data_IF_494548033841
#
_entry.id   IF_494548033841
#
_cell.length_a   1.000
_cell.length_b   1.000
_cell.length_c   1.000
_cell.angle_alpha   90.00
_cell.angle_beta   90.00
_cell.angle_gamma   90.00
#
_symmetry.space_group_name_H-M   'P 1'
#
loop_
_entity.id
_entity.type
_entity.pdbx_description
1 polymer ?
#
# COMPACT_ATOMS: atom_id res chain seq x y z
N UNK A 1 29.77 34.48 -14.77
CA UNK A 1 29.54 32.98 -13.85
C UNK A 1 28.02 33.55 -13.67
N UNK A 2 26.93 32.45 -14.48
CA UNK A 2 25.99 31.91 -14.10
C UNK A 2 25.48 30.98 -13.27
N UNK A 3 25.04 30.98 -12.49
CA UNK A 3 24.41 29.90 -11.66
C UNK A 3 22.60 29.98 -11.44
N UNK A 4 22.86 28.50 -11.83
CA UNK A 4 21.27 27.86 -11.52
C UNK A 4 21.08 27.03 -10.42
N UNK A 5 20.46 27.64 -9.81
CA UNK A 5 19.75 26.55 -8.22
C UNK A 5 18.60 25.90 -9.09
N UNK A 6 18.36 24.47 -9.13
CA UNK A 6 17.48 23.37 -9.58
C UNK A 6 17.33 22.77 -8.23
N UNK A 7 16.13 23.48 -7.08
CA UNK A 7 15.58 23.05 -6.20
C UNK A 7 14.46 21.55 -6.42
N UNK A 8 13.56 21.67 -7.57
CA UNK A 8 12.26 20.75 -7.90
C UNK A 8 11.76 20.19 -5.87
N UNK A 9 11.75 21.06 -5.16
CA UNK A 9 10.81 20.45 -4.10
C UNK A 9 11.56 19.41 -3.38
N UNK A 10 13.13 19.73 -3.40
CA UNK A 10 13.74 18.47 -2.52
C UNK A 10 13.98 19.57 -1.23
N UNK A 11 14.53 20.88 -1.50
CA UNK A 11 14.36 21.46 0.41
C UNK A 11 13.17 21.14 1.00
N UNK A 12 12.01 21.13 0.53
CA UNK A 12 10.95 20.55 0.86
C UNK A 12 11.35 19.33 1.89
N UNK A 13 11.77 18.22 1.15
CA UNK A 13 11.89 17.11 1.44
C UNK A 13 13.11 17.10 2.35
N UNK A 14 13.89 17.89 2.53
CA UNK A 14 15.08 17.78 3.36
C UNK A 14 14.72 18.27 4.63
N UNK A 15 13.64 19.16 4.81
CA UNK A 15 13.26 19.70 5.47
C UNK A 15 12.36 18.71 6.47
N UNK A 16 11.33 17.76 5.83
CA UNK A 16 10.55 16.73 6.46
C UNK A 16 11.56 15.77 7.60
N UNK A 17 11.71 15.49 8.63
CA UNK A 17 12.31 14.79 9.57
C UNK A 17 12.42 13.39 9.26
N UNK A 18 11.44 12.60 8.64
CA UNK A 18 10.90 10.92 8.11
C UNK A 18 11.65 10.98 6.83
N UNK A 19 10.97 11.92 5.74
CA UNK A 19 10.99 11.90 4.42
C UNK A 19 12.51 11.90 3.61
N UNK A 20 13.44 12.93 4.21
CA UNK A 20 14.93 13.46 4.13
C UNK A 20 15.16 12.61 3.86
N UNK A 21 15.30 10.83 4.15
CA UNK A 21 16.20 9.64 4.35
C UNK A 21 16.46 9.87 2.95
N UNK A 22 14.85 9.95 1.52
CA UNK A 22 15.05 9.40 0.80
C UNK A 22 16.11 10.43 -0.31
N UNK A 23 16.53 11.12 -0.13
CA UNK A 23 17.53 12.33 -0.72
C UNK A 23 19.00 11.44 -0.52
N UNK A 24 19.22 10.31 0.21
CA UNK A 24 20.42 9.89 0.30
C UNK A 24 20.55 8.56 -0.81
N UNK A 25 19.73 8.36 -1.94
CA UNK A 25 19.28 7.69 -2.72
C UNK A 25 20.59 7.83 -3.27
N UNK A 26 21.38 6.93 -3.66
CA UNK A 26 22.46 6.78 -5.30
C UNK A 26 22.11 6.24 -6.30
N UNK A 27 20.81 6.03 -6.47
CA UNK A 27 20.04 5.56 -7.99
C UNK A 27 20.18 4.23 -8.26
N UNK A 28 21.29 3.17 -7.26
CA UNK A 28 21.78 2.10 -7.62
C UNK A 28 21.06 0.82 -8.27
N UNK A 29 19.76 1.54 -8.47
CA UNK A 29 18.60 0.70 -8.89
C UNK A 29 18.69 -1.16 -7.80
N UNK A 30 19.08 -1.10 -6.77
CA UNK A 30 19.38 -2.59 -6.17
C UNK A 30 17.93 -2.57 -5.94
N UNK A 31 17.36 -1.69 -5.53
CA UNK A 31 15.64 -2.03 -5.19
C UNK A 31 14.26 -2.09 -5.89
N UNK A 32 15.16 -2.12 -7.16
CA UNK A 32 14.37 -2.54 -8.31
C UNK A 32 14.39 -3.88 -8.54
N UNK A 33 15.68 -4.19 -8.71
CA UNK A 33 15.81 -5.80 -9.14
C UNK A 33 15.16 -6.79 -7.71
N UNK A 34 14.72 -6.58 -6.88
CA UNK A 34 14.18 -6.97 -6.00
C UNK A 34 12.61 -6.84 -5.87
N UNK A 35 12.05 -6.07 -6.23
CA UNK A 35 10.86 -5.55 -5.96
C UNK A 35 9.97 -6.80 -6.67
N UNK A 36 9.03 -7.34 -6.29
CA UNK A 36 8.25 -8.31 -7.09
C UNK A 36 6.99 -7.55 -7.93
N UNK A 37 6.81 -6.38 -7.43
CA UNK A 37 5.95 -5.80 -8.09
C UNK A 37 6.26 -5.30 -9.39
N UNK A 38 7.75 -4.66 -9.58
CA UNK A 38 8.63 -4.23 -10.31
C UNK A 38 8.40 -4.93 -11.48
N UNK A 39 8.76 -6.81 -11.16
CA UNK A 39 8.83 -7.61 -11.99
C UNK A 39 8.03 -8.06 -12.65
N UNK A 40 6.63 -7.72 -12.09
CA UNK A 40 5.56 -8.13 -12.77
C UNK A 40 4.65 -7.10 -13.89
N UNK A 41 5.01 -5.48 -13.21
CA UNK A 41 4.36 -4.35 -14.10
C UNK A 41 5.19 -3.36 -14.87
N UNK A 42 6.66 -3.77 -14.68
CA UNK A 42 7.75 -3.06 -15.58
C UNK A 42 7.54 -1.72 -15.11
N UNK A 43 8.59 -0.87 -15.24
CA UNK A 43 8.81 0.57 -15.33
C UNK A 43 7.71 1.47 -16.00
N UNK A 44 7.34 1.62 -16.73
CA UNK A 44 6.60 2.27 -17.62
C UNK A 44 5.17 2.51 -17.07
N UNK A 45 4.62 0.95 -16.43
CA UNK A 45 3.24 1.36 -15.79
C UNK A 45 3.19 2.10 -14.40
N UNK A 46 4.55 2.76 -13.88
CA UNK A 46 4.45 4.04 -13.11
C UNK A 46 4.06 5.39 -13.32
N UNK A 47 4.54 5.66 -14.75
CA UNK A 47 4.09 6.81 -15.63
C UNK A 47 4.83 7.79 -14.95
N UNK A 48 6.27 7.44 -14.65
CA UNK A 48 6.71 8.53 -13.52
C UNK A 48 8.21 8.25 -13.88
N UNK A 49 9.57 9.24 -13.80
CA UNK A 49 10.77 9.36 -13.87
C UNK A 49 11.71 8.31 -13.20
N UNK A 50 11.17 8.54 -12.02
CA UNK A 50 11.62 7.30 -11.21
C UNK A 50 10.46 6.04 -10.81
N UNK A 51 10.77 5.58 -11.11
CA UNK A 51 9.75 3.48 -11.13
C UNK A 51 10.04 3.16 -9.81
N UNK A 52 9.64 2.34 -9.10
CA UNK A 52 9.62 2.00 -8.24
C UNK A 52 10.70 1.76 -6.82
N UNK A 53 10.23 1.06 -5.69
CA UNK A 53 10.28 1.68 -4.59
C UNK A 53 10.50 2.65 -3.95
N UNK A 54 11.69 3.37 -4.08
CA UNK A 54 12.41 4.35 -4.27
C UNK A 54 11.48 5.45 -4.66
N UNK A 55 11.49 5.53 -6.23
CA UNK A 55 10.13 6.35 -6.73
C UNK A 55 8.98 6.50 -6.34
N UNK A 56 8.35 5.57 -6.06
CA UNK A 56 6.99 5.25 -5.17
C UNK A 56 7.27 6.07 -3.94
N UNK A 57 8.72 6.15 -3.04
CA UNK A 57 8.17 7.63 -2.23
C UNK A 57 8.65 9.05 -2.60
N UNK A 58 9.54 9.40 -3.56
CA UNK A 58 10.27 10.45 -3.80
C UNK A 58 9.14 11.35 -4.97
N UNK A 59 8.29 10.25 -5.72
CA UNK A 59 7.86 11.17 -6.41
C UNK A 59 6.51 11.99 -5.84
N UNK A 60 5.84 11.44 -5.11
CA UNK A 60 4.36 12.11 -4.45
C UNK A 60 5.36 13.25 -3.85
N UNK A 61 6.31 13.27 -2.81
CA UNK A 61 7.10 14.50 -2.23
C UNK A 61 7.39 15.16 -2.94
N UNK A 62 7.88 15.02 -4.70
CA UNK A 62 8.54 15.89 -5.36
C UNK A 62 7.50 16.65 -6.13
N UNK A 63 6.57 16.06 -6.69
CA UNK A 63 5.49 16.35 -7.52
C UNK A 63 3.96 16.52 -7.52
N UNK A 64 4.15 16.29 -6.00
CA UNK A 64 2.10 16.57 -5.17
C UNK A 64 1.79 15.06 -4.51
N UNK A 65 1.59 14.84 -3.78
CA UNK A 65 1.11 13.72 -2.83
C UNK A 65 -0.55 13.06 -3.18
N UNK A 66 -1.38 14.20 -3.78
CA UNK A 66 -2.70 14.51 -3.97
C UNK A 66 -2.35 13.30 -5.51
N UNK A 67 -2.21 14.04 -6.27
CA UNK A 67 -1.82 13.18 -8.02
C UNK A 67 -0.97 11.66 -7.93
N UNK A 68 0.02 11.76 -7.07
CA UNK A 68 1.10 10.46 -7.01
C UNK A 68 0.81 9.51 -6.02
N UNK A 69 -0.13 9.86 -4.84
CA UNK A 69 -0.32 9.08 -3.80
C UNK A 69 -0.32 7.51 -4.22
N UNK A 70 -1.09 7.03 -5.50
CA UNK A 70 -1.59 5.59 -5.71
C UNK A 70 0.03 5.49 -6.43
N UNK A 71 1.10 5.68 -6.10
CA UNK A 71 2.42 4.69 -6.40
C UNK A 71 2.80 4.45 -5.40
N UNK A 72 2.58 5.04 -4.03
CA UNK A 72 3.08 4.67 -2.06
C UNK A 72 2.05 3.18 -1.99
N UNK A 73 0.94 3.37 -2.67
CA UNK A 73 -0.31 2.16 -2.62
C UNK A 73 0.32 1.01 -3.37
N UNK A 74 0.98 1.17 -4.38
CA UNK A 74 1.14 0.30 -5.74
C UNK A 74 2.18 -0.70 -5.16
N UNK A 75 2.11 -1.09 -3.77
CA UNK A 75 3.45 -1.70 -2.90
C UNK A 75 2.92 -2.73 -1.86
N UNK A 76 3.43 -3.56 -2.19
CA UNK A 76 3.08 -5.02 -1.46
C UNK A 76 4.30 -5.20 0.30
N UNK A 77 4.75 -3.55 0.67
CA UNK A 77 5.53 -3.52 1.68
C UNK A 77 5.92 -4.72 2.41
N UNK A 78 6.64 -5.71 1.30
CA UNK A 78 7.00 -6.39 1.88
C UNK A 78 8.67 -6.74 2.64
N UNK A 79 9.48 -5.13 2.44
CA UNK A 79 10.59 -4.84 2.76
C UNK A 79 11.86 -5.19 2.23
N UNK A 80 11.76 -6.15 1.29
CA UNK A 80 13.05 -6.51 0.26
C UNK A 80 13.95 -5.25 0.01
N UNK A 81 13.07 -4.46 -0.23
CA UNK A 81 13.87 -2.97 -0.83
C UNK A 81 14.64 -1.97 0.29
N UNK A 82 14.43 -2.28 1.49
CA UNK A 82 15.07 -1.74 2.72
C UNK A 82 16.14 -2.40 2.69
N UNK A 83 16.04 -3.79 2.62
CA UNK A 83 17.74 -4.80 3.03
C UNK A 83 17.95 -5.25 2.12
N UNK A 84 17.93 -4.26 1.00
CA UNK A 84 18.98 -4.43 -0.23
C UNK A 84 19.52 -3.22 -0.25
N UNK A 85 19.40 -2.29 0.47
CA UNK A 85 19.39 -0.85 0.32
C UNK A 85 20.87 -0.90 0.64
N UNK A 86 21.91 -0.21 -0.19
CA UNK A 86 23.63 -0.14 0.32
C UNK A 86 23.43 1.25 0.92
N UNK A 87 22.70 1.99 1.32
CA UNK A 87 22.95 3.32 1.87
C UNK A 87 21.84 2.98 3.14
N UNK A 88 21.13 2.00 3.20
CA UNK A 88 20.21 1.63 4.36
C UNK A 88 18.83 2.72 4.69
N UNK A 89 18.08 3.27 3.25
CA UNK A 89 17.40 3.68 3.51
C UNK A 89 16.13 2.77 3.37
N UNK A 90 15.49 3.39 4.79
CA UNK A 90 14.15 2.31 5.37
C UNK A 90 12.86 2.75 3.75
N UNK A 91 12.68 2.83 3.22
CA UNK A 91 11.86 2.45 1.80
C UNK A 91 10.59 2.29 2.12
N UNK A 92 10.32 1.01 2.71
CA UNK A 92 8.79 -0.02 3.22
C UNK A 92 8.36 1.78 4.24
N UNK A 93 9.50 1.54 5.29
CA UNK A 93 8.98 2.89 5.91
C UNK A 93 7.89 3.91 5.75
N UNK A 94 8.60 4.69 4.60
CA UNK A 94 8.84 6.07 3.79
C UNK A 94 7.86 5.58 2.89
N UNK A 95 6.83 4.53 2.31
CA UNK A 95 5.91 4.53 1.75
C UNK A 95 4.43 4.23 2.72
N UNK A 96 4.91 3.90 3.86
CA UNK A 96 3.88 3.95 5.13
C UNK A 96 3.67 5.53 5.50
N UNK A 97 4.77 6.01 5.53
CA UNK A 97 4.13 7.33 6.17
C UNK A 97 3.81 8.67 4.87
N UNK A 98 4.07 7.73 3.44
CA UNK A 98 2.91 8.56 2.65
C UNK A 98 2.09 8.34 2.90
N UNK A 99 1.67 7.26 2.75
CA UNK A 99 -0.28 6.69 2.89
C UNK A 99 -0.54 7.33 4.06
N UNK A 100 0.02 7.67 5.35
CA UNK A 100 -0.49 8.13 6.40
C UNK A 100 -0.84 9.52 6.27
N UNK A 101 0.26 10.22 6.09
CA UNK A 101 0.09 11.66 5.22
C UNK A 101 -1.15 11.73 4.26
N UNK A 102 -1.16 11.06 3.22
CA UNK A 102 -2.69 10.95 1.90
C UNK A 102 -3.52 10.87 3.48
N UNK A 103 -4.22 9.94 4.10
CA UNK A 103 -5.04 10.36 4.86
C UNK A 103 -5.44 11.14 6.10
N UNK A 104 -4.45 11.61 6.66
CA UNK A 104 -4.36 12.94 7.26
C UNK A 104 -4.89 14.04 7.03
N UNK A 105 -4.29 14.44 5.39
CA UNK A 105 -4.75 15.39 4.58
C UNK A 105 -5.82 15.15 3.78
N UNK A 106 -6.61 14.47 4.23
CA UNK A 106 -8.30 14.33 4.15
C UNK A 106 -8.50 13.35 2.29
N UNK A 107 -7.20 13.27 1.89
CA UNK A 107 -7.16 12.24 0.62
C UNK A 107 -8.25 11.31 0.01
N UNK A 108 -8.90 10.87 1.32
CA UNK A 108 -9.71 9.93 1.33
C UNK A 108 -11.34 10.14 0.92
N UNK A 109 -11.69 8.86 -0.19
CA UNK A 109 -13.03 9.52 -0.42
C UNK A 109 -13.89 8.87 0.52
N UNK A 110 -14.80 9.49 0.89
CA UNK A 110 -15.93 8.97 1.99
C UNK A 110 -16.53 7.32 2.22
N UNK A 111 -16.81 6.77 0.96
CA UNK A 111 -16.78 5.47 0.86
C UNK A 111 -16.03 4.68 1.44
N UNK A 112 -14.83 5.39 0.91
CA UNK A 112 -13.33 4.13 1.84
C UNK A 112 -13.70 4.33 3.36
N UNK A 113 -13.38 5.98 4.07
CA UNK A 113 -13.85 6.20 5.18
C UNK A 113 -14.81 5.16 5.99
N UNK A 114 -16.01 5.20 5.42
CA UNK A 114 -16.87 4.45 5.99
C UNK A 114 -16.59 3.21 6.15
N UNK A 115 -16.03 2.34 4.48
CA UNK A 115 -15.54 0.93 4.80
C UNK A 115 -15.10 0.23 6.37
N UNK A 116 -13.64 1.41 5.89
CA UNK A 116 -12.66 1.29 6.93
C UNK A 116 -13.18 1.01 8.34
N UNK A 117 -14.22 2.04 9.08
CA UNK A 117 -14.39 2.12 9.92
C UNK A 117 -15.40 0.93 10.11
N UNK A 118 -16.50 0.47 9.17
CA UNK A 118 -17.34 -0.49 9.63
C UNK A 118 -16.28 -2.06 9.29
N UNK A 119 -15.61 -1.79 8.75
CA UNK A 119 -14.43 -2.99 8.94
C UNK A 119 -13.71 -3.03 10.01
N UNK A 120 -13.30 -1.70 10.69
CA UNK A 120 -12.99 -1.80 12.07
C UNK A 120 -13.42 -1.99 13.27
N UNK A 121 -14.88 -1.72 12.87
CA UNK A 121 -15.99 -1.90 14.22
C UNK A 121 -16.25 -3.76 13.94
N UNK A 122 -16.21 -4.44 13.01
CA UNK A 122 -16.65 -5.41 12.94
C UNK A 122 -15.36 -6.29 13.36
N UNK A 123 -14.12 -6.08 12.82
CA UNK A 123 -13.32 -6.68 13.57
C UNK A 123 -12.54 -6.86 14.97
N UNK A 124 -13.24 -5.68 15.86
CA UNK A 124 -12.99 -5.43 17.03
C UNK A 124 -13.93 -6.46 18.11
N UNK A 125 -15.13 -6.61 17.23
CA UNK A 125 -16.04 -7.49 18.52
C UNK A 125 -16.21 -8.56 17.43
N UNK A 126 -15.31 -9.71 18.54
CA UNK A 126 -15.96 -11.05 17.78
C UNK A 126 -16.74 -11.31 17.29
N UNK A 127 -18.49 -11.64 18.20
CA UNK A 127 -19.64 -11.41 17.76
C UNK A 127 -19.74 -11.61 16.16
N UNK A 128 -19.26 -10.01 16.14
CA UNK A 128 -19.71 -9.37 14.72
C UNK A 128 -19.00 -10.31 13.68
N UNK A 129 -17.74 -10.85 14.13
CA UNK A 129 -17.04 -11.55 12.92
C UNK A 129 -17.28 -12.75 12.52
N UNK A 130 -17.86 -13.20 13.78
CA UNK A 130 -18.78 -14.75 13.52
C UNK A 130 -20.13 -14.86 12.63
N UNK A 131 -20.78 -13.04 12.98
CA UNK A 131 -21.79 -13.40 12.37
C UNK A 131 -22.06 -13.82 10.71
N UNK A 132 -23.06 -13.74 10.91
CA UNK A 132 -23.32 -14.06 8.89
C UNK A 132 -22.78 -15.38 8.60
N UNK A 133 -23.77 -16.13 7.64
CA UNK A 133 -23.42 -17.51 6.61
C UNK A 133 -22.10 -17.38 5.33
N UNK A 134 -21.06 -17.60 5.48
CA UNK A 134 -20.33 -17.34 4.68
C UNK A 134 -20.89 -17.68 3.02
N UNK A 135 -21.71 -18.38 2.62
CA UNK A 135 -21.89 -18.32 1.75
C UNK A 135 -22.99 -16.98 0.80
N UNK A 136 -23.64 -16.38 1.86
CA UNK A 136 -24.26 -15.06 2.27
C UNK A 136 -23.01 -13.83 1.74
N UNK A 137 -21.97 -14.10 2.65
CA UNK A 137 -20.55 -13.05 2.41
C UNK A 137 -20.07 -13.48 1.10
N UNK A 138 -20.11 -14.60 0.20
CA UNK A 138 -19.06 -14.43 -0.78
C UNK A 138 -20.12 -13.88 -1.73
N UNK A 139 -21.76 -14.35 -1.49
CA UNK A 139 -22.24 -13.83 -3.02
C UNK A 139 -22.23 -11.70 -2.81
N UNK A 140 -22.28 -11.28 -1.38
CA UNK A 140 -22.07 -9.69 -1.24
C UNK A 140 -20.76 -9.55 -1.35
N UNK A 141 -19.36 -10.11 -1.66
CA UNK A 141 -18.51 -9.62 -1.84
C UNK A 141 -18.25 -10.11 -3.13
N UNK A 142 -18.56 -11.10 -3.97
CA UNK A 142 -18.54 -11.07 -5.25
C UNK A 142 -19.18 -9.67 -6.05
N UNK A 143 -20.46 -9.46 -5.73
CA UNK A 143 -21.45 -8.28 -6.41
C UNK A 143 -20.61 -7.09 -5.77
N UNK A 144 -19.85 -7.38 -4.97
CA UNK A 144 -18.82 -5.38 -4.87
C UNK A 144 -18.06 -5.93 -5.51
N UNK A 145 -16.93 -6.85 -5.63
CA UNK A 145 -15.70 -6.89 -6.64
C UNK A 145 -16.25 -7.87 -7.89
N UNK A 146 -17.32 -7.01 -8.49
CA UNK A 146 -17.28 -7.98 -10.39
C UNK A 146 -16.33 -7.30 -11.16
N UNK A 147 -15.28 -6.55 -10.99
CA UNK A 147 -14.18 -5.95 -11.83
C UNK A 147 -12.91 -7.15 -11.98
N UNK A 148 -12.65 -7.41 -10.27
CA UNK A 148 -11.81 -8.14 -9.97
C UNK A 148 -12.24 -9.94 -9.80
N UNK A 149 -13.59 -10.14 -10.47
CA UNK A 149 -14.01 -11.40 -10.63
C UNK A 149 -13.89 -11.91 -12.23
N UNK A 150 -13.97 -10.45 -12.99
CA UNK A 150 -13.68 -11.01 -14.49
C UNK A 150 -12.49 -11.56 -14.51
N UNK A 151 -11.02 -11.33 -13.91
CA UNK A 151 -9.94 -12.23 -13.99
C UNK A 151 -9.23 -13.15 -12.64
N UNK A 152 -10.13 -13.39 -12.00
CA UNK A 152 -9.85 -14.32 -10.67
C UNK A 152 -10.89 -15.10 -10.39
N UNK A 153 -10.47 -15.87 -9.65
CA UNK A 153 -11.79 -16.37 -9.72
C UNK A 153 -12.14 -16.04 -8.39
N UNK A 154 -13.76 -16.52 -8.32
CA UNK A 154 -14.95 -15.44 -7.61
C UNK A 154 -14.21 -16.48 -6.02
N UNK A 155 -14.39 -15.35 -4.78
CA UNK A 155 -14.07 -15.69 -3.51
C UNK A 155 -15.03 -16.63 -2.59
N UNK A 156 -14.82 -17.64 -2.02
CA UNK A 156 -15.83 -18.49 -1.48
C UNK A 156 -15.15 -18.35 -0.08
N UNK A 157 -16.24 -18.48 0.36
CA UNK A 157 -15.95 -18.11 2.34
C UNK A 157 -16.67 -19.47 3.02
N UNK A 158 -15.81 -20.09 4.13
CA UNK A 158 -16.29 -21.28 4.27
C UNK A 158 -17.56 -21.07 5.10
N UNK A 159 -18.44 -22.30 4.83
CA UNK A 159 -20.23 -22.29 5.73
C UNK A 159 -19.94 -22.13 6.71
N UNK A 160 -18.96 -22.93 7.61
CA UNK A 160 -18.58 -22.43 9.36
C UNK A 160 -17.08 -21.16 9.29
N UNK A 161 -17.17 -20.90 10.38
CA UNK A 161 -16.37 -19.60 10.69
C UNK A 161 -14.94 -20.91 11.47
N UNK A 162 -13.90 -20.17 11.44
CA UNK A 162 -12.69 -20.76 12.04
C UNK A 162 -13.20 -21.22 13.82
N UNK A 163 -13.80 -20.48 14.36
CA UNK A 163 -14.03 -20.39 15.39
C UNK A 163 -14.93 -21.74 15.78
N UNK A 164 -15.89 -21.75 14.99
CA UNK A 164 -16.37 -23.01 14.96
C UNK A 164 -15.73 -24.16 14.27
N UNK A 165 -15.17 -24.17 13.59
CA UNK A 165 -14.29 -25.68 13.41
C UNK A 165 -13.19 -25.92 14.40
N UNK A 166 -13.04 -24.64 14.97
CA UNK A 166 -11.89 -25.13 16.08
C UNK A 166 -12.31 -25.89 17.17
N UNK A 167 -13.84 -25.02 17.21
CA UNK A 167 -14.64 -26.03 18.63
C UNK A 167 -14.76 -27.45 18.45
N UNK A 168 -14.95 -27.75 16.88
CA UNK A 168 -15.45 -29.20 16.68
C UNK A 168 -14.39 -29.83 16.75
N UNK A 169 -13.08 -29.28 16.53
CA UNK A 169 -11.76 -30.26 16.68
C UNK A 169 -11.49 -30.47 17.81
N UNK A 170 -11.83 -29.90 19.06
CA UNK A 170 -11.26 -30.07 20.31
C UNK A 170 -12.20 -30.91 20.98
N UNK A 171 -13.41 -31.43 20.03
CA UNK A 171 -13.64 -32.49 20.77
C UNK A 171 -13.98 -33.94 20.13
N UNK A 172 -12.79 -34.19 19.13
CA UNK A 172 -12.05 -35.56 18.52
C UNK A 172 -11.20 -35.84 19.29
#
# INVERSE_FOLDING_TARGET
>A
MYVILLDNNRTNILANPVQREILYCIRCGACLNVCPVYKNIGGHSYGTTYSVPIGSVITPNMNGLEEYKHLSYASSLCGACTEVCPVKINIHGLLLDNRHASVEQGMTTFSEKMAWKIWKLASLKRGLMNTGNGTLKSKVVNKLFKDWNKYHTPLEFSKKTFNEQWKERKHE
#
